data_IF_948822165470
#
_entry.id   IF_948822165470
#
_cell.length_a   1.000
_cell.length_b   1.000
_cell.length_c   1.000
_cell.angle_alpha   90.00
_cell.angle_beta   90.00
_cell.angle_gamma   90.00
#
_symmetry.space_group_name_H-M   'P 1'
#
loop_
_entity.id
_entity.type
_entity.pdbx_description
1 polymer ?
#
# COMPACT_ATOMS: atom_id res chain seq x y z
N UNK A 1 3.61 14.56 -4.52
CA UNK A 1 2.22 14.71 -4.01
C UNK A 1 1.33 15.14 -4.90
N UNK A 2 0.83 14.13 -5.67
CA UNK A 2 0.01 13.96 -7.08
C UNK A 2 -1.46 14.51 -6.98
N UNK A 3 -1.90 13.34 -5.73
CA UNK A 3 -3.40 13.05 -5.92
C UNK A 3 -4.02 13.28 -4.35
N UNK A 4 -4.00 14.02 -3.49
CA UNK A 4 -4.13 14.36 -1.95
C UNK A 4 -4.07 13.35 -1.33
N UNK A 5 -3.55 11.78 -1.89
CA UNK A 5 -3.21 10.98 -0.77
C UNK A 5 -1.73 11.12 0.25
N UNK A 6 -2.10 10.47 1.31
CA UNK A 6 -0.86 10.83 2.56
C UNK A 6 0.10 9.21 2.05
N UNK A 7 1.17 9.15 1.82
CA UNK A 7 1.52 8.28 1.99
C UNK A 7 3.18 8.25 2.24
N UNK A 8 4.07 7.69 2.87
CA UNK A 8 4.62 7.45 3.33
C UNK A 8 5.76 6.27 3.42
N UNK A 9 6.91 6.42 2.60
CA UNK A 9 7.82 5.78 2.49
C UNK A 9 9.11 4.78 3.41
N UNK A 10 9.11 3.72 3.85
CA UNK A 10 9.57 3.14 4.82
C UNK A 10 10.89 3.03 3.96
N UNK A 11 11.89 3.46 3.71
CA UNK A 11 13.34 2.91 3.01
C UNK A 11 14.03 2.07 3.95
N UNK A 12 13.77 1.70 5.20
CA UNK A 12 14.57 1.72 6.55
C UNK A 12 14.83 -0.30 6.18
N UNK A 13 16.73 -0.37 6.21
CA UNK A 13 17.05 -2.05 6.04
C UNK A 13 16.29 -2.84 6.95
N UNK A 14 15.05 -2.42 7.45
CA UNK A 14 14.50 -3.67 8.25
C UNK A 14 14.05 -4.64 7.72
N UNK A 15 13.98 -6.09 8.18
CA UNK A 15 12.68 -6.95 7.65
C UNK A 15 11.43 -6.54 7.13
N UNK A 16 11.09 -7.13 5.90
CA UNK A 16 9.87 -7.17 5.44
C UNK A 16 8.66 -6.91 6.30
N UNK A 17 8.95 -7.74 7.38
CA UNK A 17 7.37 -8.67 8.56
C UNK A 17 7.49 -6.95 9.34
N UNK A 18 8.86 -6.90 9.43
CA UNK A 18 9.11 -5.55 11.18
C UNK A 18 8.68 -4.48 10.74
N UNK A 19 8.91 -4.24 9.20
CA UNK A 19 8.10 -3.49 8.44
C UNK A 19 5.97 -2.73 8.27
N UNK A 20 5.96 -4.44 7.98
CA UNK A 20 4.48 -4.85 8.33
C UNK A 20 3.81 -4.85 9.13
N UNK A 21 4.82 -5.28 10.53
CA UNK A 21 4.13 -4.91 11.96
C UNK A 21 3.88 -2.95 12.25
N UNK A 22 4.90 -2.54 12.35
CA UNK A 22 5.27 -1.25 12.03
C UNK A 22 3.96 -0.48 11.36
N UNK A 23 3.68 -1.00 9.87
CA UNK A 23 2.83 -0.25 9.26
C UNK A 23 1.47 -0.45 10.01
N UNK A 24 1.17 -1.85 10.11
CA UNK A 24 -0.27 -2.29 11.46
C UNK A 24 -0.20 -1.82 12.24
N UNK A 25 0.83 -1.26 13.10
CA UNK A 25 0.70 -0.54 14.69
C UNK A 25 0.15 0.80 14.18
N UNK A 26 0.87 1.68 12.83
CA UNK A 26 0.43 2.89 12.60
C UNK A 26 -0.93 2.93 12.66
N UNK A 27 -1.48 1.88 12.03
CA UNK A 27 -3.23 1.49 11.88
C UNK A 27 -3.32 2.44 9.77
N UNK A 28 -2.12 1.59 9.40
CA UNK A 28 -2.00 2.19 7.91
C UNK A 28 -3.11 1.46 6.96
N UNK A 29 -4.57 1.66 6.68
CA UNK A 29 -5.15 1.22 6.08
C UNK A 29 -4.82 0.53 4.44
N UNK A 30 -3.89 0.69 3.95
CA UNK A 30 -3.01 0.36 2.60
C UNK A 30 -1.32 -0.40 2.87
N UNK A 31 -1.24 -1.19 2.74
CA UNK A 31 0.67 -1.02 3.12
C UNK A 31 0.75 -1.66 1.52
N UNK A 32 1.22 -0.74 0.47
CA UNK A 32 2.01 -1.33 -0.78
C UNK A 32 3.76 -1.84 -0.54
N UNK A 33 3.71 -3.38 -0.94
CA UNK A 33 4.99 -3.55 -0.58
C UNK A 33 5.17 -3.91 -2.00
N UNK A 34 6.35 -3.06 -2.85
CA UNK A 34 7.28 -3.17 -4.12
C UNK A 34 8.52 -3.97 -3.76
N UNK A 35 8.49 -5.30 -4.29
CA UNK A 35 10.14 -5.99 -4.59
C UNK A 35 10.70 -5.50 -6.10
N UNK A 36 11.69 -6.03 -6.50
CA UNK A 36 12.24 -6.14 -7.55
C UNK A 36 11.68 -6.41 -8.73
N UNK A 37 10.81 -7.81 -8.31
CA UNK A 37 9.95 -8.07 -9.32
C UNK A 37 8.41 -7.05 -9.61
N UNK A 38 8.51 -6.19 -9.01
CA UNK A 38 6.70 -5.45 -9.42
C UNK A 38 7.43 -4.33 -9.72
N UNK A 39 8.97 -3.35 -9.12
CA UNK A 39 9.13 -2.66 -10.14
C UNK A 39 9.97 -2.80 -11.77
N UNK A 40 9.89 -4.28 -11.79
CA UNK A 40 10.13 -4.57 -13.44
C UNK A 40 8.23 -4.64 -14.06
N UNK A 41 7.62 -4.83 -13.32
CA UNK A 41 6.03 -5.06 -13.62
C UNK A 41 5.69 -4.22 -13.83
N UNK A 42 6.15 -3.02 -13.07
CA UNK A 42 5.05 -2.06 -12.87
C UNK A 42 3.69 -1.82 -11.52
N UNK A 43 3.97 -3.28 -11.23
CA UNK A 43 2.81 -3.61 -9.96
C UNK A 43 3.15 -3.07 -8.88
N UNK A 44 2.22 -3.49 -7.64
CA UNK A 44 2.30 -3.16 -6.30
C UNK A 44 1.61 -4.18 -5.23
N UNK A 45 2.12 -4.73 -4.57
CA UNK A 45 1.95 -5.44 -3.56
C UNK A 45 0.60 -5.01 -2.81
N UNK A 46 -0.26 -5.02 -2.64
CA UNK A 46 -1.17 -4.12 -1.59
C UNK A 46 -1.85 -5.41 -0.53
N UNK A 47 -1.43 -5.09 0.47
CA UNK A 47 -2.33 -5.88 1.76
C UNK A 47 -2.99 -4.31 2.48
N UNK A 48 -4.44 -5.21 2.95
CA UNK A 48 -4.62 -4.21 4.07
C UNK A 48 -4.22 -4.73 5.41
N UNK A 49 -4.54 -3.26 6.65
CA UNK A 49 -4.73 -3.82 7.65
C UNK A 49 -5.15 -4.80 7.98
N UNK A 50 -6.59 -5.41 7.68
CA UNK A 50 -7.40 -6.33 8.34
C UNK A 50 -6.64 -7.73 8.16
N UNK A 51 -5.44 -7.65 7.93
CA UNK A 51 -5.23 -8.93 7.37
C UNK A 51 -4.92 -9.37 5.83
N UNK A 52 -6.03 -8.68 4.92
CA UNK A 52 -6.46 -9.19 3.72
C UNK A 52 -5.60 -8.88 2.59
N UNK A 53 -4.89 -9.97 1.89
CA UNK A 53 -4.25 -9.44 1.23
C UNK A 53 -5.04 -9.46 -0.16
N UNK A 54 -4.31 -8.32 -1.17
CA UNK A 54 -5.30 -7.89 -2.30
C UNK A 54 -4.58 -8.41 -3.63
N UNK A 55 -2.89 -9.02 -2.91
CA UNK A 55 -1.91 -9.27 -4.12
C UNK A 55 -1.29 -8.34 -4.87
N UNK A 56 -0.69 -8.41 -6.03
CA UNK A 56 -0.28 -7.55 -6.89
C UNK A 56 -1.53 -7.08 -7.52
N UNK A 57 -0.98 -5.66 -8.30
CA UNK A 57 -2.24 -5.32 -9.21
C UNK A 57 -1.18 -4.19 -9.81
N UNK A 58 -1.77 -3.31 -10.61
CA UNK A 58 -0.91 -2.48 -11.28
C UNK A 58 -1.07 -1.23 -10.30
N UNK A 59 0.08 -0.43 -10.26
CA UNK A 59 0.45 1.20 -9.64
C UNK A 59 -0.95 1.96 -10.06
N UNK A 60 -1.55 1.87 -11.84
CA UNK A 60 -2.22 2.47 -12.08
C UNK A 60 -3.88 2.40 -11.35
N UNK A 61 -3.99 0.80 -11.31
CA UNK A 61 -5.16 0.21 -10.71
C UNK A 61 -5.58 0.26 -9.14
N UNK A 62 -4.24 0.41 -8.43
CA UNK A 62 -4.45 1.07 -7.28
C UNK A 62 -4.78 2.33 -6.96
N UNK A 63 -3.73 3.48 -7.66
CA UNK A 63 -4.03 4.76 -7.63
C UNK A 63 -5.46 4.58 -7.60
N UNK A 64 -6.34 4.47 -8.88
CA UNK A 64 -7.69 4.42 -9.14
C UNK A 64 -8.60 3.79 -7.72
N UNK A 65 -8.40 3.03 -7.36
CA UNK A 65 -8.94 2.49 -6.18
C UNK A 65 -8.89 3.18 -4.52
N UNK A 66 -7.51 3.58 -4.37
CA UNK A 66 -7.28 4.24 -3.51
C UNK A 66 -7.91 6.02 -3.81
N UNK A 67 -7.99 6.39 -5.05
CA UNK A 67 -8.98 7.58 -4.91
C UNK A 67 -10.45 7.47 -4.83
N UNK A 68 -11.18 6.27 -5.34
CA UNK A 68 -11.95 6.44 -4.75
C UNK A 68 -13.04 5.80 -3.71
N UNK A 69 -11.66 4.80 -2.81
CA UNK A 69 -11.78 4.91 -1.25
C UNK A 69 -11.74 6.15 -0.63
N UNK A 70 -11.17 7.12 -1.20
CA UNK A 70 -10.99 8.80 -0.92
C UNK A 70 -12.23 9.20 -0.68
N UNK A 71 -12.68 9.37 -2.37
CA UNK A 71 -14.19 10.16 -2.50
C UNK A 71 -14.98 9.13 -1.96
N UNK A 72 -15.43 7.70 -1.72
CA UNK A 72 -16.29 7.45 -1.03
C UNK A 72 -16.54 7.67 0.60
N UNK A 73 -15.60 7.69 1.58
CA UNK A 73 -15.15 8.04 2.64
C UNK A 73 -15.63 6.68 3.13
N UNK A 74 -15.18 5.59 2.62
CA UNK A 74 -15.21 4.05 3.23
C UNK A 74 -14.20 3.85 4.03
N UNK A 75 -14.44 3.72 5.47
CA UNK A 75 -14.09 3.23 6.58
C UNK A 75 -13.75 2.11 5.70
N UNK A 76 -12.49 1.74 5.70
CA UNK A 76 -11.85 0.45 6.16
C UNK A 76 -11.15 -0.16 7.50
#
# INVERSE_FOLDING_TARGET
>A
RAQSLRVDLDDSPERMNAKIRRAQMQKVPYMLVVGDREMEAGSVAVRLRNGRDLGAMQLSEFISMAQEAIRSKAQV
#
